data_IF_515041043693
#
_entry.id   IF_515041043693
#
_cell.length_a   1.000
_cell.length_b   1.000
_cell.length_c   1.000
_cell.angle_alpha   90.00
_cell.angle_beta   90.00
_cell.angle_gamma   90.00
#
_symmetry.space_group_name_H-M   'P 1'
#
loop_
_entity.id
_entity.type
_entity.pdbx_description
1 polymer ?
#
# COMPACT_ATOMS: atom_id res chain seq x y z
N UNK A 1 21.25 29.28 -14.65
CA UNK A 1 21.16 27.69 -14.53
C UNK A 1 21.36 26.78 -13.50
N UNK A 2 20.77 27.48 -12.79
CA UNK A 2 20.91 27.29 -11.13
C UNK A 2 19.34 26.50 -10.54
N UNK A 3 18.84 26.46 -11.03
CA UNK A 3 17.26 25.69 -10.50
C UNK A 3 16.73 24.67 -10.98
N UNK A 4 17.17 24.10 -11.98
CA UNK A 4 16.84 23.06 -13.20
C UNK A 4 16.89 21.74 -12.18
N UNK A 5 18.32 21.28 -11.60
CA UNK A 5 18.81 20.30 -10.48
C UNK A 5 17.81 20.05 -9.28
N UNK A 6 16.83 20.61 -8.98
CA UNK A 6 16.39 20.41 -8.11
C UNK A 6 14.82 20.22 -8.18
N UNK A 7 14.50 19.79 -9.42
CA UNK A 7 13.20 19.38 -9.97
C UNK A 7 12.82 17.81 -10.20
N UNK A 8 14.05 17.57 -10.41
CA UNK A 8 13.71 15.55 -10.37
C UNK A 8 14.88 15.24 -9.20
N UNK A 9 13.77 13.83 -9.06
CA UNK A 9 14.51 13.37 -8.04
C UNK A 9 15.90 12.41 -8.47
N UNK A 10 16.88 12.75 -7.86
CA UNK A 10 17.82 12.28 -8.31
C UNK A 10 18.71 10.35 -8.19
N UNK A 11 17.73 9.71 -7.28
CA UNK A 11 18.21 8.41 -6.96
C UNK A 11 17.42 7.55 -7.81
N UNK A 12 17.79 6.10 -8.17
CA UNK A 12 17.13 4.96 -8.62
C UNK A 12 16.03 4.88 -8.08
N UNK A 13 14.84 4.43 -8.03
CA UNK A 13 14.26 3.64 -7.07
C UNK A 13 13.86 2.06 -6.92
N UNK A 14 14.68 1.53 -6.39
CA UNK A 14 15.14 0.09 -6.42
C UNK A 14 14.83 -0.71 -4.61
N UNK A 15 15.04 -0.09 -3.65
CA UNK A 15 14.75 -0.87 -2.34
C UNK A 15 13.69 0.30 -1.67
N UNK A 16 13.83 -0.43 -0.30
CA UNK A 16 12.21 0.08 0.50
C UNK A 16 13.31 1.18 0.84
N UNK A 17 14.45 1.81 0.59
CA UNK A 17 15.24 2.93 1.59
C UNK A 17 14.89 4.04 0.34
N UNK A 18 15.09 3.76 -0.80
CA UNK A 18 15.07 4.24 -1.90
C UNK A 18 13.61 5.02 -2.49
N UNK A 19 12.77 4.28 -1.81
CA UNK A 19 11.19 4.84 -1.80
C UNK A 19 11.03 5.70 -0.95
N UNK A 20 11.73 5.57 0.35
CA UNK A 20 11.61 6.58 1.46
C UNK A 20 12.03 7.81 1.14
N UNK A 21 13.70 7.79 0.29
CA UNK A 21 14.27 9.14 -0.38
C UNK A 21 13.56 9.49 -0.78
N UNK A 22 12.62 9.07 -1.89
CA UNK A 22 11.98 9.53 -2.65
C UNK A 22 10.48 10.64 -1.98
N UNK A 23 9.76 9.84 -1.03
CA UNK A 23 9.13 10.60 -0.58
C UNK A 23 9.39 12.00 0.40
N UNK A 24 10.55 11.36 0.80
CA UNK A 24 11.55 13.01 1.70
C UNK A 24 11.24 13.84 0.94
N UNK A 25 12.33 13.51 -0.40
CA UNK A 25 11.80 14.81 -1.58
C UNK A 25 11.03 15.13 -1.68
N UNK A 26 10.27 14.29 -1.93
CA UNK A 26 9.09 15.00 -2.43
C UNK A 26 8.12 15.99 -1.96
N UNK A 27 8.02 15.17 -0.46
CA UNK A 27 7.18 16.25 0.60
C UNK A 27 8.18 17.76 1.11
N UNK A 28 9.27 17.58 0.86
CA UNK A 28 10.13 18.86 0.46
C UNK A 28 9.67 19.74 -0.60
N UNK A 29 10.02 18.87 -1.54
CA UNK A 29 9.90 20.30 -3.10
C UNK A 29 8.37 20.55 -3.04
N UNK A 30 7.51 19.85 -2.40
CA UNK A 30 6.33 20.31 -2.48
C UNK A 30 5.26 21.06 -1.31
N UNK A 31 6.01 21.18 0.16
CA UNK A 31 5.69 21.89 0.70
C UNK A 31 4.60 20.75 1.39
N UNK A 32 4.00 19.70 1.85
CA UNK A 32 3.45 18.81 1.98
C UNK A 32 3.59 18.53 3.83
N UNK A 33 1.68 18.73 3.94
CA UNK A 33 1.66 18.45 5.65
C UNK A 33 2.85 17.21 6.21
N UNK A 34 3.16 17.41 7.43
CA UNK A 34 4.14 16.06 7.74
C UNK A 34 3.69 15.12 8.96
N UNK A 35 2.29 16.32 9.60
CA UNK A 35 1.47 15.75 10.53
C UNK A 35 1.38 14.26 10.87
N UNK A 36 1.60 13.40 11.45
CA UNK A 36 1.93 11.86 11.86
C UNK A 36 0.38 11.62 12.06
N UNK A 37 -0.70 12.32 12.22
CA UNK A 37 -2.18 11.78 12.30
C UNK A 37 -3.04 12.00 11.16
N UNK A 38 -2.86 13.61 11.01
CA UNK A 38 -3.31 13.30 9.27
C UNK A 38 -3.03 12.39 9.00
N UNK A 39 -1.84 11.96 7.99
CA UNK A 39 -1.00 11.24 7.63
C UNK A 39 -1.35 9.89 7.40
N UNK A 40 -1.94 9.71 8.66
CA UNK A 40 -2.39 8.28 9.22
C UNK A 40 -4.28 8.13 8.99
N UNK A 41 -4.95 9.46 8.59
CA UNK A 41 -5.57 9.49 8.52
C UNK A 41 -6.37 9.17 6.69
N UNK A 42 -5.03 9.85 6.47
CA UNK A 42 -5.02 9.96 4.81
C UNK A 42 -5.01 8.28 4.37
N UNK A 43 -3.52 7.62 4.78
CA UNK A 43 -3.75 5.91 4.72
C UNK A 43 -4.79 5.22 4.97
N UNK A 44 -5.48 5.93 6.10
CA UNK A 44 -7.15 5.13 5.72
C UNK A 44 -7.90 5.35 4.89
N UNK A 45 -7.96 6.71 4.80
CA UNK A 45 -8.75 7.04 3.16
C UNK A 45 -8.22 6.04 2.03
N UNK A 46 -6.79 5.45 1.68
CA UNK A 46 -6.38 4.91 0.23
C UNK A 46 -6.86 3.31 1.00
N UNK A 47 -6.66 2.85 2.55
CA UNK A 47 -7.06 1.23 2.81
C UNK A 47 -8.61 1.42 2.02
N UNK A 48 -9.52 2.36 2.29
CA UNK A 48 -10.84 2.71 1.77
C UNK A 48 -10.83 2.00 0.12
N UNK A 49 -9.85 2.80 -0.11
CA UNK A 49 -10.20 2.99 -2.13
C UNK A 49 -9.63 1.05 -2.51
N UNK A 50 -8.59 0.93 -1.71
CA UNK A 50 -8.33 -0.68 -1.91
C UNK A 50 -9.73 -1.35 -1.73
N UNK A 51 -10.17 -1.20 -0.64
CA UNK A 51 -11.89 -1.99 -0.12
C UNK A 51 -12.71 -1.68 -1.27
N UNK A 52 -12.70 -0.47 -1.43
CA UNK A 52 -14.05 -0.30 -2.80
C UNK A 52 -13.45 -1.16 -4.37
N UNK A 53 -11.93 -1.01 -4.29
CA UNK A 53 -12.12 -1.48 -5.71
C UNK A 53 -12.09 -3.56 -5.56
N UNK A 54 -11.97 -4.09 -4.17
CA UNK A 54 -11.79 -5.36 -4.03
C UNK A 54 -13.64 -5.88 -4.09
N UNK A 55 -14.15 -4.71 -3.17
CA UNK A 55 -15.58 -5.32 -3.17
C UNK A 55 -16.44 -4.40 -4.42
N UNK A 56 -15.76 -3.90 -5.78
CA UNK A 56 -16.23 -4.36 -7.15
C UNK A 56 -15.76 -5.68 -7.70
N UNK A 57 -14.79 -6.06 -7.62
CA UNK A 57 -14.76 -7.63 -7.98
C UNK A 57 -15.12 -8.24 -7.47
N UNK A 58 -15.24 -8.72 -6.48
CA UNK A 58 -16.17 -9.15 -5.24
C UNK A 58 -18.20 -9.20 -5.72
N UNK A 59 -18.48 -8.17 -6.12
CA UNK A 59 -19.52 -7.89 -6.52
C UNK A 59 -19.61 -8.65 -8.18
N UNK A 60 -18.42 -8.54 -9.16
CA UNK A 60 -19.03 -9.44 -10.44
C UNK A 60 -18.68 -11.06 -10.16
N UNK A 61 -18.22 -11.28 -9.14
CA UNK A 61 -17.78 -12.62 -8.64
C UNK A 61 -18.93 -13.42 -7.82
N UNK A 62 -20.15 -13.09 -7.36
CA UNK A 62 -21.32 -13.23 -6.10
C UNK A 62 -22.21 -13.41 -6.88
N UNK A 63 -23.34 -14.41 -7.24
CA UNK A 63 -24.54 -14.41 -7.85
C UNK A 63 -25.78 -13.52 -7.15
N UNK A 64 -25.26 -13.38 -6.29
CA UNK A 64 -26.28 -12.71 -4.84
C UNK A 64 -26.23 -10.98 -4.92
N UNK A 65 -25.00 -10.83 -5.80
CA UNK A 65 -24.94 -8.95 -6.09
C UNK A 65 -24.79 -8.54 -6.99
N UNK A 66 -25.15 -9.33 -8.20
CA UNK A 66 -25.33 -9.16 -9.48
C UNK A 66 -26.40 -9.60 -10.12
N UNK A 67 -27.14 -9.16 -10.85
CA UNK A 67 -27.90 -10.05 -11.72
C UNK A 67 -27.29 -10.07 -13.61
N UNK A 68 -26.52 -9.52 -13.66
CA UNK A 68 -25.59 -9.63 -15.32
C UNK A 68 -24.29 -10.44 -15.24
N UNK A 69 -24.08 -10.91 -16.05
CA UNK A 69 -23.05 -11.80 -16.15
C UNK A 69 -21.69 -11.99 -15.13
N UNK A 70 -21.97 -13.23 -14.05
CA UNK A 70 -21.30 -13.52 -13.25
C UNK A 70 -20.12 -14.10 -14.62
N UNK A 71 -18.49 -13.33 -13.59
CA UNK A 71 -17.32 -13.81 -14.17
C UNK A 71 -16.72 -14.42 -13.32
N UNK A 72 -15.55 -15.22 -13.50
CA UNK A 72 -14.92 -15.66 -12.92
C UNK A 72 -13.78 -14.52 -12.06
N UNK A 73 -13.09 -14.85 -10.83
CA UNK A 73 -12.34 -14.31 -10.18
C UNK A 73 -11.00 -13.51 -11.04
N UNK A 74 -10.81 -14.61 -11.97
CA UNK A 74 -9.31 -14.22 -12.45
C UNK A 74 -9.56 -12.88 -13.39
N UNK A 75 -11.26 -12.47 -14.13
CA UNK A 75 -11.23 -12.34 -15.21
C UNK A 75 -11.86 -10.43 -14.46
N UNK A 76 -12.51 -10.76 -13.52
CA UNK A 76 -12.61 -9.47 -11.99
C UNK A 76 -11.79 -8.89 -12.29
N UNK A 77 -10.21 -9.46 -11.82
CA UNK A 77 -9.46 -9.18 -10.93
C UNK A 77 -8.74 -8.58 -12.30
N UNK A 78 -8.67 -9.26 -13.43
CA UNK A 78 -7.68 -8.79 -14.64
C UNK A 78 -8.70 -7.25 -15.14
N UNK A 79 -9.64 -6.96 -15.23
CA UNK A 79 -10.32 -5.60 -15.22
C UNK A 79 -10.31 -4.71 -14.12
N UNK A 80 -9.81 -4.96 -12.99
CA UNK A 80 -9.52 -4.06 -12.22
C UNK A 80 -8.09 -4.07 -11.39
N UNK A 81 -7.20 -4.72 -12.09
CA UNK A 81 -5.78 -4.96 -12.05
C UNK A 81 -4.96 -3.54 -11.73
N UNK A 82 -5.39 -2.53 -12.72
CA UNK A 82 -4.37 -1.11 -12.63
C UNK A 82 -4.92 -0.91 -11.50
N UNK A 83 -6.48 -0.36 -11.46
CA UNK A 83 -7.16 0.41 -9.72
C UNK A 83 -6.48 -0.14 -8.76
N UNK A 84 -6.03 -1.44 -8.99
CA UNK A 84 -5.78 -1.92 -7.46
C UNK A 84 -4.37 -1.87 -6.94
N UNK A 85 -3.77 -1.64 -8.11
CA UNK A 85 -2.28 -1.57 -8.24
C UNK A 85 -1.62 0.08 -7.90
N UNK A 86 -2.47 1.15 -8.14
CA UNK A 86 -2.77 2.43 -7.89
C UNK A 86 -2.88 2.39 -6.74
N UNK A 87 -4.19 2.06 -6.06
CA UNK A 87 -4.73 2.02 -4.72
C UNK A 87 -3.50 1.29 -4.00
N UNK A 88 -2.98 0.35 -3.99
CA UNK A 88 -1.80 -0.15 -2.94
C UNK A 88 -0.58 0.53 -2.73
N UNK A 89 -0.37 0.91 -3.82
CA UNK A 89 0.89 1.86 -4.34
C UNK A 89 0.78 2.98 -3.71
N UNK A 90 -0.33 3.65 -3.24
CA UNK A 90 -0.57 5.03 -2.33
C UNK A 90 -1.02 4.27 -0.87
N UNK A 91 -1.12 3.38 -0.81
CA UNK A 91 -0.69 2.70 0.73
C UNK A 91 0.15 2.79 1.23
N UNK A 92 1.59 2.19 -0.01
CA UNK A 92 3.17 2.62 0.36
C UNK A 92 3.38 3.64 0.52
N UNK A 93 2.77 4.58 0.16
CA UNK A 93 3.24 6.08 -0.23
C UNK A 93 3.12 6.85 0.97
N UNK A 94 1.96 6.67 1.47
CA UNK A 94 1.46 7.01 3.00
C UNK A 94 2.34 5.99 4.09
N UNK A 95 2.43 4.48 3.86
CA UNK A 95 3.71 3.94 4.73
C UNK A 95 5.29 4.87 4.84
N UNK A 96 5.70 5.08 3.73
CA UNK A 96 7.03 5.59 3.09
C UNK A 96 7.23 6.81 4.27
N UNK A 97 5.95 7.52 4.11
CA UNK A 97 5.87 8.71 4.88
C UNK A 97 5.94 9.09 6.38
N UNK A 98 4.67 7.91 6.42
CA UNK A 98 4.48 7.76 8.01
C UNK A 98 6.24 7.18 8.95
N UNK A 99 7.03 6.22 8.27
CA UNK A 99 7.67 5.86 8.56
C UNK A 99 9.29 6.87 8.66
N UNK A 100 9.21 7.80 7.45
CA UNK A 100 9.79 9.14 7.58
C UNK A 100 9.39 9.63 8.53
N UNK A 101 8.54 10.29 9.09
CA UNK A 101 7.86 11.06 10.18
C UNK A 101 8.46 10.99 11.36
N UNK A 102 8.78 9.49 11.48
CA UNK A 102 9.06 9.03 12.77
C UNK A 102 9.99 8.14 12.85
N UNK A 103 10.94 8.36 12.08
CA UNK A 103 12.33 7.97 12.20
C UNK A 103 12.54 6.50 11.74
N UNK A 104 11.75 6.05 11.76
CA UNK A 104 11.56 4.33 11.21
C UNK A 104 12.81 4.03 9.96
N UNK A 105 13.70 3.19 10.13
CA UNK A 105 14.07 2.84 8.69
C UNK A 105 13.24 1.57 8.63
N UNK A 106 12.41 1.75 7.59
CA UNK A 106 11.40 0.53 7.04
C UNK A 106 12.00 -0.61 6.68
N UNK A 107 12.97 -0.45 5.43
CA UNK A 107 13.92 -1.54 5.36
C UNK A 107 14.45 -2.63 6.32
N UNK A 108 15.07 -1.96 7.01
CA UNK A 108 15.55 -2.75 8.22
C UNK A 108 14.55 -3.65 9.24
N UNK A 109 13.66 -2.70 9.29
CA UNK A 109 12.33 -3.14 10.01
C UNK A 109 11.55 -4.53 9.97
N UNK A 110 11.55 -4.08 8.09
CA UNK A 110 11.29 -5.37 7.74
C UNK A 110 11.51 -6.81 7.37
N UNK A 111 13.11 -6.81 7.30
CA UNK A 111 13.87 -7.63 7.36
C UNK A 111 14.10 -7.93 8.60
N UNK A 112 13.87 -7.31 9.65
CA UNK A 112 14.15 -7.99 10.79
C UNK A 112 12.66 -8.78 11.45
N UNK A 113 11.86 -8.34 10.87
CA UNK A 113 10.18 -8.79 11.00
C UNK A 113 10.59 -9.88 9.92
N UNK A 114 10.23 -10.32 9.14
CA UNK A 114 10.58 -11.19 8.26
C UNK A 114 11.79 -12.46 8.64
N UNK A 115 12.34 -11.78 9.37
CA UNK A 115 13.47 -12.99 9.59
C UNK A 115 12.94 -13.52 11.25
N UNK A 116 12.40 -12.97 11.85
CA UNK A 116 11.25 -13.57 13.07
C UNK A 116 10.03 -14.52 12.70
N UNK A 117 9.83 -14.20 11.55
CA UNK A 117 8.30 -14.85 11.06
C UNK A 117 9.04 -15.91 10.64
N UNK A 118 10.25 -16.36 9.87
CA UNK A 118 10.31 -17.44 9.31
C UNK A 118 10.77 -18.71 10.64
N UNK A 119 11.32 -18.10 11.64
CA UNK A 119 10.76 -18.83 12.59
C UNK A 119 9.95 -18.79 13.69
N UNK A 120 8.94 -18.17 13.47
CA UNK A 120 7.86 -18.60 14.06
C UNK A 120 6.85 -19.92 13.79
N UNK A 121 6.56 -20.21 14.49
CA UNK A 121 5.30 -21.53 14.43
C UNK A 121 4.26 -21.00 14.92
N UNK A 122 3.29 -21.04 13.60
CA UNK A 122 1.98 -20.65 13.62
C UNK A 122 0.83 -21.33 13.78
N UNK A 123 0.48 -21.15 15.41
CA UNK A 123 -0.88 -22.18 16.15
C UNK A 123 -1.68 -21.86 14.87
N UNK A 124 -2.71 -22.74 14.27
CA UNK A 124 -3.60 -21.99 13.74
C UNK A 124 -4.74 -22.57 14.65
N UNK A 125 -5.50 -21.70 15.39
CA UNK A 125 -6.56 -21.46 16.21
C UNK A 125 -7.85 -22.11 15.67
N UNK A 126 -8.11 -22.70 13.76
CA UNK A 126 -9.16 -22.58 13.40
C UNK A 126 -9.47 -23.91 12.93
N UNK A 127 -10.00 -24.79 13.92
CA UNK A 127 -10.87 -25.76 13.55
C UNK A 127 -11.65 -26.35 14.78
N UNK A 128 -12.50 -25.56 15.19
CA UNK A 128 -13.96 -25.43 15.89
C UNK A 128 -14.72 -25.06 15.67
N UNK A 129 -15.57 -24.42 14.74
CA UNK A 129 -17.17 -23.96 14.40
C UNK A 129 -17.45 -24.20 12.88
N UNK A 130 -17.42 -25.12 12.40
CA UNK A 130 -17.93 -25.88 11.05
C UNK A 130 -18.36 -27.36 11.49
N UNK A 131 -19.62 -27.71 12.73
CA UNK A 131 -20.13 -28.54 12.98
C UNK A 131 -21.74 -28.25 12.33
#
# INVERSE_FOLDING_TARGET
MADEEKTVFPNKMRTINDFQEFHRWLDKKNNFNTDIFLNLTLLSGEVGEVAQVLKNVYSMTDPARNEDEIVSLDEALKIHREDLGQELADCLAYIFKLANYTGVDLQQAYIDKMEKNVHRTWKYHGKDKLS
#
